data_IF_952443822896
#
_entry.id   IF_952443822896
#
_cell.length_a   1.000
_cell.length_b   1.000
_cell.length_c   1.000
_cell.angle_alpha   90.00
_cell.angle_beta   90.00
_cell.angle_gamma   90.00
#
_symmetry.space_group_name_H-M   'P 1'
#
loop_
_entity.id
_entity.type
_entity.pdbx_description
1 polymer ?
#
# COMPACT_ATOMS: atom_id res chain seq x y z
N UNK A 1 48.80 -11.03 -8.26
CA UNK A 1 48.08 -11.90 -7.92
C UNK A 1 47.69 -11.85 -6.65
N UNK A 2 48.25 -11.42 -5.54
CA UNK A 2 48.10 -11.53 -4.19
C UNK A 2 46.93 -10.31 -3.81
N UNK A 3 46.85 -9.33 -4.39
CA UNK A 3 45.80 -8.11 -4.40
C UNK A 3 44.19 -8.42 -4.56
N UNK A 4 44.00 -9.49 -5.85
CA UNK A 4 42.76 -10.00 -6.40
C UNK A 4 42.32 -10.92 -5.07
N UNK A 5 43.35 -11.57 -4.65
CA UNK A 5 42.72 -12.61 -3.73
C UNK A 5 42.46 -11.76 -2.17
N UNK A 6 43.25 -10.77 -1.76
CA UNK A 6 42.60 -9.79 -0.84
C UNK A 6 41.72 -8.99 -0.81
N UNK A 7 41.37 -8.40 -2.15
CA UNK A 7 40.22 -7.89 -2.53
C UNK A 7 38.85 -8.93 -2.55
N UNK A 8 38.92 -10.56 -2.52
CA UNK A 8 37.79 -11.46 -2.26
C UNK A 8 37.62 -11.49 -1.00
N UNK A 9 38.76 -11.21 -0.30
CA UNK A 9 38.61 -11.57 1.04
C UNK A 9 37.99 -10.99 1.93
N UNK A 10 38.12 -9.12 1.36
CA UNK A 10 37.46 -8.18 2.04
C UNK A 10 36.46 -8.28 1.84
N UNK A 11 35.51 -8.83 0.73
CA UNK A 11 33.79 -8.20 0.13
C UNK A 11 33.51 -9.72 0.93
N UNK A 12 34.12 -10.79 1.31
CA UNK A 12 33.64 -12.07 1.99
C UNK A 12 33.08 -11.59 3.28
N UNK A 13 34.28 -10.75 3.75
CA UNK A 13 33.77 -9.94 5.01
C UNK A 13 33.17 -9.19 5.44
N UNK A 14 32.58 -8.37 4.39
CA UNK A 14 31.73 -7.43 4.27
C UNK A 14 30.31 -7.51 4.36
N UNK A 15 29.95 -8.91 3.03
CA UNK A 15 28.83 -9.86 2.78
C UNK A 15 28.64 -10.71 4.08
N UNK A 16 29.27 -10.57 4.55
CA UNK A 16 28.69 -12.15 6.22
C UNK A 16 28.51 -10.98 7.09
N UNK A 17 29.54 -10.16 7.47
CA UNK A 17 29.33 -9.13 8.23
C UNK A 17 27.69 -8.81 8.76
N UNK A 18 27.44 -8.29 7.81
CA UNK A 18 25.31 -8.02 8.24
C UNK A 18 24.77 -9.62 8.79
N UNK A 19 25.19 -10.51 8.33
CA UNK A 19 24.67 -11.89 8.56
C UNK A 19 25.07 -12.05 9.89
N UNK A 20 26.01 -12.25 10.23
CA UNK A 20 26.58 -12.35 11.47
C UNK A 20 26.21 -11.33 12.93
N UNK A 21 26.01 -10.07 12.43
CA UNK A 21 25.28 -8.94 13.31
C UNK A 21 23.99 -9.36 13.16
N UNK A 22 23.20 -10.32 12.47
CA UNK A 22 22.02 -10.14 12.58
C UNK A 22 21.81 -11.28 13.61
N UNK A 23 22.27 -12.48 13.65
CA UNK A 23 22.27 -13.33 14.37
C UNK A 23 22.61 -13.34 15.49
N UNK A 24 23.82 -12.65 16.24
CA UNK A 24 23.94 -11.88 17.34
C UNK A 24 22.67 -11.03 18.11
N UNK A 25 22.18 -10.53 16.78
CA UNK A 25 20.86 -9.87 17.14
C UNK A 25 19.46 -10.58 18.10
N UNK A 26 19.59 -11.51 16.69
CA UNK A 26 18.26 -12.91 17.15
C UNK A 26 18.08 -13.42 18.42
N UNK A 27 19.45 -14.11 18.39
CA UNK A 27 19.87 -14.71 19.73
C UNK A 27 19.94 -13.70 21.03
N UNK A 28 20.06 -12.39 21.04
CA UNK A 28 20.09 -11.41 22.14
C UNK A 28 18.58 -11.52 22.70
N UNK A 29 17.53 -11.14 20.92
CA UNK A 29 16.10 -11.10 21.37
C UNK A 29 15.33 -12.35 22.01
N UNK A 30 16.15 -13.59 21.48
CA UNK A 30 15.49 -14.90 22.06
C UNK A 30 16.13 -15.07 23.45
N UNK A 31 17.52 -14.90 24.10
CA UNK A 31 17.34 -14.74 25.20
C UNK A 31 16.73 -13.49 26.11
N UNK A 32 16.62 -12.83 25.57
CA UNK A 32 15.25 -11.56 26.52
C UNK A 32 14.14 -12.43 26.48
N UNK A 33 13.60 -12.66 25.55
CA UNK A 33 12.40 -13.32 25.16
C UNK A 33 11.94 -14.74 26.51
N UNK A 34 12.98 -15.57 26.54
CA UNK A 34 13.66 -16.66 27.29
C UNK A 34 13.09 -16.31 29.19
N UNK A 35 13.98 -15.14 29.08
CA UNK A 35 14.09 -14.66 30.52
C UNK A 35 12.91 -14.28 31.25
N UNK A 36 11.79 -13.76 30.43
CA UNK A 36 10.32 -13.34 30.68
C UNK A 36 9.79 -14.58 30.83
N UNK A 37 9.86 -15.43 29.93
CA UNK A 37 9.08 -16.54 29.88
C UNK A 37 9.46 -17.25 31.04
N UNK A 38 10.32 -17.52 31.41
CA UNK A 38 11.06 -18.15 32.82
C UNK A 38 10.83 -17.86 33.72
N UNK A 39 10.44 -16.37 34.02
CA UNK A 39 10.22 -15.36 35.54
C UNK A 39 8.53 -15.68 35.67
N UNK A 40 7.57 -16.55 35.11
CA UNK A 40 6.18 -16.59 35.61
C UNK A 40 6.21 -17.76 36.70
N UNK A 41 5.45 -17.97 37.47
CA UNK A 41 5.06 -18.79 38.70
C UNK A 41 4.39 -19.68 37.56
N UNK A 42 5.11 -20.86 37.81
CA UNK A 42 4.00 -22.37 37.66
C UNK A 42 2.75 -22.64 37.70
N UNK A 43 1.98 -22.40 36.55
CA UNK A 43 1.09 -22.76 36.16
C UNK A 43 0.64 -23.15 34.48
N UNK A 44 0.86 -24.33 33.92
CA UNK A 44 0.21 -24.32 32.42
C UNK A 44 1.47 -25.41 31.80
N UNK A 45 1.97 -26.06 32.22
CA UNK A 45 2.53 -27.04 31.88
C UNK A 45 1.70 -28.04 30.75
N UNK A 46 0.80 -27.40 29.92
CA UNK A 46 0.17 -28.28 28.81
C UNK A 46 -0.11 -27.11 27.72
N UNK A 47 0.51 -27.75 26.81
CA UNK A 47 0.24 -28.26 25.79
C UNK A 47 1.76 -28.67 24.67
N UNK A 48 2.29 -30.01 24.75
CA UNK A 48 3.01 -30.46 23.88
C UNK A 48 1.76 -31.21 23.00
N UNK A 49 2.26 -30.89 21.76
CA UNK A 49 2.26 -31.28 20.71
C UNK A 49 1.32 -32.52 20.36
N UNK A 50 -0.10 -32.74 19.79
CA UNK A 50 -0.18 -33.98 19.07
C UNK A 50 -1.50 -33.13 17.86
N UNK A 51 -1.26 -33.04 16.82
CA UNK A 51 -1.95 -34.02 15.20
C UNK A 51 -3.83 -33.75 15.67
N UNK A 52 -3.86 -33.06 14.44
CA UNK A 52 -5.06 -33.45 13.47
C UNK A 52 -6.95 -33.16 13.50
N UNK A 53 -6.75 -32.31 12.53
CA UNK A 53 -8.30 -32.33 12.10
C UNK A 53 -9.26 -31.27 11.96
N UNK A 54 -9.60 -31.05 11.44
CA UNK A 54 -10.70 -30.40 10.32
C UNK A 54 -11.91 -29.99 11.42
N UNK A 55 -12.63 -28.37 11.12
CA UNK A 55 -13.94 -28.48 11.22
C UNK A 55 -14.35 -26.52 10.93
N UNK A 56 -14.53 -26.44 9.90
CA UNK A 56 -15.52 -25.51 9.57
C UNK A 56 -16.57 -25.08 10.04
N UNK A 57 -17.17 -23.94 10.71
CA UNK A 57 -18.22 -23.20 11.08
C UNK A 57 -18.19 -21.92 11.14
N UNK A 58 -18.36 -20.78 10.52
CA UNK A 58 -19.04 -19.87 10.34
C UNK A 58 -20.38 -20.14 11.39
N UNK A 59 -20.68 -19.03 12.04
CA UNK A 59 -21.76 -18.88 12.88
C UNK A 59 -22.41 -17.32 11.94
N UNK A 60 -23.21 -17.14 11.40
CA UNK A 60 -24.30 -16.73 10.74
C UNK A 60 -24.96 -16.50 11.92
N UNK A 61 -25.60 -15.27 11.53
CA UNK A 61 -27.11 -14.20 12.20
C UNK A 61 -28.10 -14.93 12.16
N UNK A 62 -29.08 -15.25 13.06
CA UNK A 62 -30.68 -14.89 12.66
C UNK A 62 -31.90 -14.95 13.77
N UNK A 63 -32.66 -13.92 14.14
CA UNK A 63 -33.19 -13.82 14.99
C UNK A 63 -34.40 -14.09 14.50
N UNK A 64 -35.14 -14.27 16.10
CA UNK A 64 -37.18 -14.33 15.57
C UNK A 64 -37.89 -15.09 16.97
N UNK A 65 -38.25 -14.49 17.80
CA UNK A 65 -39.99 -14.52 18.42
C UNK A 65 -40.11 -15.39 19.12
N UNK A 66 -40.95 -14.99 20.37
CA UNK A 66 -42.08 -15.05 20.98
C UNK A 66 -42.69 -16.48 21.25
N UNK A 67 -43.32 -16.72 22.25
CA UNK A 67 -44.25 -17.75 23.07
C UNK A 67 -43.65 -18.08 24.46
N UNK A 68 -44.89 -17.41 25.90
CA UNK A 68 -45.84 -17.66 26.44
C UNK A 68 -45.32 -19.01 27.00
N UNK A 69 -45.26 -19.28 28.61
CA UNK A 69 -46.25 -19.52 29.23
C UNK A 69 -45.21 -20.38 30.16
N UNK A 70 -45.74 -20.38 32.02
CA UNK A 70 -45.46 -21.34 32.57
C UNK A 70 -44.71 -22.33 33.23
N UNK A 71 -44.35 -22.43 34.38
CA UNK A 71 -44.17 -23.13 35.64
C UNK A 71 -42.79 -23.74 35.53
N UNK A 72 -41.95 -23.65 36.91
CA UNK A 72 -41.64 -24.44 37.86
C UNK A 72 -40.36 -24.85 37.29
N UNK A 73 -39.74 -25.12 38.94
CA UNK A 73 -38.51 -26.55 38.62
C UNK A 73 -37.08 -25.77 38.35
N UNK A 74 -36.20 -25.99 39.82
CA UNK A 74 -34.91 -26.09 39.98
C UNK A 74 -33.83 -25.81 39.03
N UNK A 75 -32.79 -24.41 39.56
CA UNK A 75 -31.76 -24.66 39.76
C UNK A 75 -31.21 -23.26 40.05
N UNK A 76 -30.47 -23.69 40.72
CA UNK A 76 -29.57 -22.29 41.27
C UNK A 76 -28.69 -21.64 39.83
N UNK A 77 -29.11 -20.90 39.07
CA UNK A 77 -28.55 -20.54 37.95
C UNK A 77 -28.14 -19.03 38.36
N UNK A 78 -27.41 -18.75 38.77
CA UNK A 78 -26.12 -17.41 38.70
C UNK A 78 -25.37 -18.17 37.76
N UNK A 79 -25.98 -17.57 36.31
CA UNK A 79 -25.36 -17.80 34.56
C UNK A 79 -24.28 -16.71 35.24
N UNK A 80 -23.27 -17.08 35.42
CA UNK A 80 -21.73 -16.25 35.24
C UNK A 80 -21.47 -14.89 34.36
N UNK A 81 -22.52 -15.02 33.12
CA UNK A 81 -22.87 -14.11 31.97
C UNK A 81 -23.41 -13.01 32.36
N UNK A 82 -24.92 -13.27 33.28
CA UNK A 82 -25.98 -12.44 33.22
C UNK A 82 -25.69 -11.05 33.73
N UNK A 83 -24.65 -10.75 34.44
CA UNK A 83 -24.35 -10.13 35.55
C UNK A 83 -23.24 -8.91 34.37
N UNK A 84 -22.55 -10.14 33.47
CA UNK A 84 -21.89 -8.89 32.62
C UNK A 84 -22.51 -8.33 31.28
N UNK A 85 -23.76 -9.00 31.69
CA UNK A 85 -24.53 -8.42 30.33
C UNK A 85 -25.46 -6.93 30.53
N UNK A 86 -25.61 -7.14 32.04
CA UNK A 86 -26.33 -5.93 32.78
C UNK A 86 -25.29 -5.20 32.43
N UNK A 87 -24.32 -4.88 33.59
CA UNK A 87 -23.12 -4.54 33.67
C UNK A 87 -22.41 -3.69 32.52
N UNK A 88 -22.63 -4.36 31.17
CA UNK A 88 -22.39 -4.21 29.68
C UNK A 88 -23.46 -3.19 29.13
N UNK A 89 -25.08 -3.30 29.78
CA UNK A 89 -25.95 -2.14 29.74
C UNK A 89 -25.80 -0.93 30.43
N UNK A 90 -25.44 -0.90 31.90
CA UNK A 90 -25.37 -0.15 32.51
C UNK A 90 -23.95 0.62 31.99
N UNK A 91 -22.68 0.14 31.15
CA UNK A 91 -22.00 1.04 30.94
C UNK A 91 -22.49 1.48 29.70
N UNK A 92 -22.76 1.45 28.97
CA UNK A 92 -23.47 1.84 27.62
C UNK A 92 -24.34 2.70 27.92
N UNK A 93 -25.33 2.48 29.23
CA UNK A 93 -26.35 3.74 29.43
C UNK A 93 -25.89 4.97 29.81
N UNK A 94 -24.64 4.82 30.94
CA UNK A 94 -24.17 5.75 31.59
C UNK A 94 -22.90 6.72 30.84
N UNK A 95 -21.99 6.19 29.72
CA UNK A 95 -21.34 6.23 28.97
C UNK A 95 -21.52 6.63 27.62
N UNK A 96 -23.23 6.48 27.30
CA UNK A 96 -23.34 6.50 25.94
C UNK A 96 -23.31 7.80 25.26
N UNK A 97 -23.68 8.78 25.89
CA UNK A 97 -23.62 10.43 25.05
C UNK A 97 -21.85 10.58 24.95
N UNK A 98 -20.80 9.92 26.28
CA UNK A 98 -19.48 10.39 25.94
C UNK A 98 -19.26 9.23 24.93
N UNK A 99 -19.46 8.42 24.44
CA UNK A 99 -18.89 7.42 23.35
C UNK A 99 -19.70 7.82 22.35
N UNK A 100 -20.65 8.69 22.23
CA UNK A 100 -21.40 9.31 21.34
C UNK A 100 -20.46 10.64 20.65
N UNK A 101 -20.75 11.53 21.36
CA UNK A 101 -19.70 12.82 21.25
C UNK A 101 -18.13 12.48 21.05
N UNK A 102 -17.62 11.70 21.42
CA UNK A 102 -16.24 10.79 20.83
C UNK A 102 -16.19 10.31 19.67
N UNK A 103 -16.84 9.73 19.36
CA UNK A 103 -17.80 9.16 17.77
C UNK A 103 -17.60 10.11 16.82
N UNK A 104 -18.24 11.18 17.46
CA UNK A 104 -18.97 12.18 16.39
C UNK A 104 -17.72 13.24 16.51
N UNK A 105 -16.81 13.17 17.36
CA UNK A 105 -15.51 13.68 16.69
C UNK A 105 -14.70 13.24 15.96
N UNK A 106 -13.85 11.95 16.36
CA UNK A 106 -13.62 11.01 15.37
C UNK A 106 -14.25 10.96 13.81
N UNK A 107 -15.45 11.11 13.54
CA UNK A 107 -15.88 11.24 12.50
C UNK A 107 -15.84 12.28 11.93
N UNK A 108 -16.03 13.29 12.29
CA UNK A 108 -15.40 14.79 12.20
C UNK A 108 -14.40 15.12 11.48
N UNK A 109 -13.32 14.10 11.91
CA UNK A 109 -11.67 13.88 11.40
C UNK A 109 -11.79 13.03 10.37
N UNK A 110 -12.84 12.19 10.08
CA UNK A 110 -12.36 10.99 9.37
C UNK A 110 -13.67 11.23 7.92
N UNK A 111 -14.44 12.31 7.61
CA UNK A 111 -15.03 12.41 6.93
C UNK A 111 -13.62 12.33 5.31
N UNK A 112 -13.46 11.44 4.79
CA UNK A 112 -12.35 11.56 3.87
C UNK A 112 -13.19 12.35 2.62
N UNK A 113 -13.26 13.21 3.45
CA UNK A 113 -14.36 14.64 1.73
C UNK A 113 -13.03 14.29 0.60
N UNK A 114 -14.15 14.03 -0.26
CA UNK A 114 -13.77 14.51 -1.79
C UNK A 114 -12.95 15.81 -2.07
N UNK A 115 -12.03 15.53 -2.66
CA UNK A 115 -11.20 16.71 -3.18
C UNK A 115 -11.76 17.67 -3.31
N UNK A 116 -11.38 19.39 -3.17
CA UNK A 116 -12.28 19.86 -3.61
C UNK A 116 -12.31 20.36 -4.91
N UNK A 117 -13.33 20.70 -5.59
CA UNK A 117 -13.83 21.19 -6.97
C UNK A 117 -13.00 21.63 -7.20
N UNK A 118 -12.38 22.68 -7.38
CA UNK A 118 -11.28 23.22 -8.17
C UNK A 118 -10.05 22.41 -7.83
N UNK A 119 -9.42 21.79 -6.68
CA UNK A 119 -8.75 21.52 -6.95
C UNK A 119 -8.57 20.14 -8.39
N UNK A 120 -10.06 19.28 -8.31
CA UNK A 120 -9.96 18.26 -9.06
C UNK A 120 -10.04 18.80 -10.72
N UNK A 121 -10.16 20.12 -10.89
CA UNK A 121 -10.90 20.34 -11.84
C UNK A 121 -9.62 20.78 -12.59
N UNK A 122 -8.55 21.40 -12.07
CA UNK A 122 -6.54 22.02 -12.10
C UNK A 122 -5.99 20.60 -12.79
N UNK A 123 -6.39 19.46 -11.98
CA UNK A 123 -5.62 18.25 -11.88
C UNK A 123 -6.20 17.21 -13.26
N UNK A 124 -7.21 17.40 -13.56
CA UNK A 124 -8.37 17.42 -14.57
C UNK A 124 -7.55 17.72 -16.27
N UNK A 125 -7.34 19.19 -15.96
CA UNK A 125 -6.71 20.12 -17.08
C UNK A 125 -5.16 19.72 -17.26
N UNK A 126 -4.54 19.59 -16.00
CA UNK A 126 -3.51 18.50 -16.03
C UNK A 126 -3.35 17.19 -17.09
N UNK A 127 -4.00 16.44 -16.79
CA UNK A 127 -4.50 14.97 -17.22
C UNK A 127 -4.65 15.13 -18.57
N UNK A 128 -5.89 15.74 -18.91
CA UNK A 128 -6.33 16.02 -20.56
C UNK A 128 -5.18 16.48 -21.47
N UNK A 129 -4.10 17.22 -21.16
CA UNK A 129 -2.93 17.65 -21.39
C UNK A 129 -2.00 16.71 -21.61
N UNK A 130 -2.09 15.47 -20.81
CA UNK A 130 -0.94 14.84 -20.44
C UNK A 130 -1.36 13.61 -21.12
N UNK A 131 -2.59 13.14 -21.54
CA UNK A 131 -3.91 12.11 -21.41
C UNK A 131 -2.24 11.08 -22.49
N UNK A 132 -1.83 10.74 -23.07
CA UNK A 132 -1.05 10.15 -23.79
C UNK A 132 0.28 9.76 -22.51
N UNK A 133 0.87 10.07 -21.98
CA UNK A 133 1.54 9.94 -20.79
C UNK A 133 1.29 10.48 -18.92
N UNK A 134 0.32 9.96 -18.34
CA UNK A 134 -0.20 10.74 -17.50
C UNK A 134 0.31 10.70 -16.53
N UNK A 135 1.93 10.23 -16.42
CA UNK A 135 2.83 10.21 -15.20
C UNK A 135 4.15 11.79 -15.12
N UNK A 136 3.06 12.62 -14.06
CA UNK A 136 3.65 14.10 -13.69
C UNK A 136 5.12 13.75 -13.46
N UNK A 137 6.09 14.69 -13.62
CA UNK A 137 7.68 14.79 -12.93
C UNK A 137 7.08 15.00 -11.65
N UNK A 138 8.31 15.15 -10.95
CA UNK A 138 8.45 15.40 -9.39
C UNK A 138 8.07 16.60 -9.15
N UNK A 139 8.31 18.18 -10.16
CA UNK A 139 8.03 19.20 -9.95
C UNK A 139 6.87 19.27 -10.50
N UNK A 140 6.37 18.84 -11.24
CA UNK A 140 5.07 19.12 -11.69
C UNK A 140 3.96 18.54 -11.03
N UNK A 141 4.23 17.64 -10.01
CA UNK A 141 3.47 17.27 -8.50
C UNK A 141 3.51 18.44 -7.59
N UNK A 142 4.97 18.96 -7.41
CA UNK A 142 5.10 19.85 -6.69
C UNK A 142 4.59 21.37 -6.95
N UNK A 143 4.28 21.56 -8.21
CA UNK A 143 2.98 22.72 -8.79
C UNK A 143 2.26 22.44 -8.41
N UNK A 144 1.67 21.44 -8.88
CA UNK A 144 -0.34 20.83 -8.77
C UNK A 144 -0.46 20.97 -7.47
N UNK A 145 0.57 20.51 -6.49
CA UNK A 145 0.55 20.38 -4.99
C UNK A 145 0.25 22.20 -4.54
N UNK A 146 0.83 22.77 -4.52
CA UNK A 146 0.91 24.65 -4.62
C UNK A 146 0.04 25.15 -5.25
N UNK A 147 -0.58 24.82 -6.37
CA UNK A 147 -1.52 25.37 -7.03
C UNK A 147 -3.50 24.81 -6.08
N UNK A 148 -2.63 23.50 -6.15
CA UNK A 148 -4.54 22.91 -5.53
C UNK A 148 -4.62 22.96 -3.93
N UNK A 149 -3.50 23.42 -3.13
CA UNK A 149 -3.40 23.30 -1.69
C UNK A 149 -3.65 22.27 -1.17
N UNK A 150 -3.55 20.51 -2.22
CA UNK A 150 -3.12 19.39 -1.48
C UNK A 150 -1.48 18.78 -1.37
N UNK A 151 -1.93 18.04 -0.32
CA UNK A 151 -0.41 17.43 -0.16
C UNK A 151 -0.02 16.76 -1.22
N UNK A 152 1.21 16.99 -1.60
CA UNK A 152 1.78 15.53 -2.47
C UNK A 152 1.52 14.19 -2.37
N UNK A 153 1.12 13.56 -1.48
CA UNK A 153 0.42 12.24 -1.36
C UNK A 153 -0.40 12.32 -1.97
N UNK A 154 -1.47 13.22 -1.55
CA UNK A 154 -2.90 13.16 -2.49
C UNK A 154 -2.91 13.32 -3.92
N UNK A 155 -1.91 14.25 -4.10
CA UNK A 155 -2.07 14.42 -5.58
C UNK A 155 -1.30 12.70 -6.36
N UNK A 156 -0.01 12.88 -5.67
CA UNK A 156 0.15 10.93 -6.11
C UNK A 156 -1.00 9.85 -5.98
N UNK A 157 -1.82 10.00 -5.05
CA UNK A 157 -2.68 8.55 -4.81
C UNK A 157 -3.80 9.48 -6.24
N UNK A 158 -4.48 9.98 -6.29
CA UNK A 158 -5.04 11.22 -7.58
C UNK A 158 -4.80 10.25 -8.80
N UNK A 159 -3.43 10.55 -9.32
CA UNK A 159 -2.99 10.32 -10.60
C UNK A 159 -3.05 8.40 -10.91
N UNK A 160 -2.23 7.64 -9.81
CA UNK A 160 -2.56 6.63 -9.84
C UNK A 160 -4.25 6.26 -10.26
N UNK A 161 -5.05 6.91 -9.17
CA UNK A 161 -6.32 6.35 -9.21
C UNK A 161 -6.99 6.60 -10.64
N UNK A 162 -6.64 8.02 -10.73
CA UNK A 162 -6.80 8.28 -12.27
C UNK A 162 -6.50 7.63 -13.63
N UNK A 163 -5.23 7.25 -13.51
CA UNK A 163 -4.83 6.05 -14.46
C UNK A 163 -5.84 4.88 -14.44
N UNK A 164 -5.88 4.28 -13.26
CA UNK A 164 -6.26 2.76 -13.02
C UNK A 164 -7.97 3.22 -13.81
N UNK A 165 -8.83 4.35 -13.58
CA UNK A 165 -9.90 3.87 -13.83
C UNK A 165 -10.24 4.45 -15.06
N UNK A 166 -9.24 5.83 -16.08
CA UNK A 166 -9.58 6.12 -17.48
C UNK A 166 -8.37 6.18 -17.95
N UNK A 167 -7.20 5.72 -17.85
CA UNK A 167 -6.73 5.66 -19.06
C UNK A 167 -6.13 3.95 -19.63
N UNK A 168 -6.70 4.26 -20.67
CA UNK A 168 -6.44 3.26 -21.87
C UNK A 168 -5.56 3.23 -22.71
N UNK A 169 -4.23 3.12 -22.61
CA UNK A 169 -3.14 3.26 -23.95
C UNK A 169 -3.81 2.83 -24.82
N UNK A 170 -4.38 3.61 -26.03
CA UNK A 170 -4.74 3.93 -27.23
C UNK A 170 -3.53 2.39 -28.30
N UNK A 171 -4.11 1.74 -29.02
CA UNK A 171 -3.22 0.46 -29.64
C UNK A 171 -2.10 1.17 -30.28
N UNK A 172 -1.81 2.63 -30.58
CA UNK A 172 -0.46 3.20 -31.41
C UNK A 172 0.90 3.31 -30.34
N UNK A 173 0.11 3.48 -29.20
CA UNK A 173 0.65 3.34 -27.86
C UNK A 173 1.33 1.69 -28.01
N UNK A 174 0.69 0.85 -27.96
CA UNK A 174 1.09 -0.67 -27.80
C UNK A 174 1.96 -0.72 -29.05
N UNK A 175 2.14 -0.31 -30.06
CA UNK A 175 3.23 -0.66 -31.15
C UNK A 175 4.31 0.11 -30.54
N UNK A 176 4.21 1.46 -30.15
CA UNK A 176 5.43 2.43 -30.10
C UNK A 176 6.66 1.77 -28.86
N UNK A 177 5.70 0.55 -28.45
CA UNK A 177 6.76 0.19 -27.46
C UNK A 177 7.02 -1.20 -27.51
N UNK A 178 6.84 -1.13 -28.80
CA UNK A 178 7.15 -2.66 -29.26
C UNK A 178 8.48 -2.52 -30.59
N UNK A 179 8.44 -1.23 -30.99
CA UNK A 179 9.10 -0.93 -32.07
C UNK A 179 10.57 0.01 -32.08
N UNK A 180 10.49 -0.83 -30.74
CA UNK A 180 12.20 -0.66 -30.29
C UNK A 180 13.04 -1.68 -30.79
N UNK A 181 12.21 -2.51 -31.08
CA UNK A 181 12.90 -4.15 -31.85
C UNK A 181 12.74 -4.49 -32.98
N UNK A 182 12.10 -3.69 -33.47
CA UNK A 182 12.25 -3.74 -35.47
C UNK A 182 13.84 -3.41 -36.26
N UNK A 183 14.51 -4.48 -36.59
CA UNK A 183 15.89 -4.56 -37.37
C UNK A 183 15.31 -3.27 -39.02
N UNK A 184 16.19 -2.58 -38.85
CA UNK A 184 16.03 -1.48 -40.73
C UNK A 184 15.80 -2.35 -41.45
N UNK A 185 15.03 -2.68 -42.24
CA UNK A 185 15.23 -3.37 -43.61
C UNK A 185 16.45 -3.01 -44.44
N UNK A 186 17.28 -3.62 -45.02
CA UNK A 186 18.68 -3.45 -45.40
C UNK A 186 18.48 -2.44 -46.42
N UNK A 187 17.57 -1.56 -46.99
CA UNK A 187 17.22 -0.74 -48.46
C UNK A 187 16.94 1.05 -48.13
N UNK A 188 17.10 1.36 -46.15
CA UNK A 188 16.95 2.66 -46.14
C UNK A 188 17.73 3.68 -46.59
N UNK A 189 18.82 3.26 -46.87
CA UNK A 189 19.90 4.01 -47.27
C UNK A 189 19.63 5.06 -48.82
N UNK A 190 18.82 4.26 -49.60
CA UNK A 190 18.32 4.81 -51.21
C UNK A 190 17.74 5.60 -51.29
N UNK A 191 17.24 6.40 -50.32
CA UNK A 191 16.45 7.53 -50.44
C UNK A 191 16.43 8.96 -49.68
N UNK A 192 17.70 8.99 -49.13
CA UNK A 192 18.30 9.87 -48.74
C UNK A 192 19.19 10.61 -49.18
N UNK A 193 18.88 10.83 -50.31
CA UNK A 193 19.73 11.57 -51.68
C UNK A 193 18.82 12.49 -52.27
N UNK A 194 18.76 13.49 -52.39
CA UNK A 194 17.92 14.71 -53.54
C UNK A 194 16.48 15.17 -52.43
N UNK A 195 16.36 16.01 -51.40
CA UNK A 195 15.83 16.81 -50.80
C UNK A 195 16.60 18.48 -50.26
N UNK A 196 17.71 18.80 -50.99
CA UNK A 196 18.23 19.87 -50.65
C UNK A 196 17.60 20.94 -51.58
N UNK A 197 16.79 20.92 -52.05
CA UNK A 197 15.97 21.98 -52.55
C UNK A 197 14.67 22.33 -52.73
N UNK A 198 13.69 22.25 -51.70
CA UNK A 198 12.60 23.41 -51.51
C UNK A 198 12.90 23.63 -50.15
N UNK A 199 13.13 24.85 -49.76
CA UNK A 199 12.47 25.49 -48.33
C UNK A 199 11.58 25.08 -47.99
N UNK A 200 11.43 23.96 -46.54
CA UNK A 200 9.94 23.73 -45.75
C UNK A 200 10.52 23.16 -44.96
N UNK A 201 10.70 24.18 -43.48
CA UNK A 201 10.66 23.71 -42.09
C UNK A 201 9.37 23.01 -41.59
N UNK A 202 9.08 21.85 -41.11
CA UNK A 202 8.45 21.53 -40.27
C UNK A 202 9.01 21.41 -38.69
N UNK A 203 7.92 21.81 -37.84
CA UNK A 203 8.34 22.21 -36.72
C UNK A 203 8.83 21.22 -35.67
N UNK A 204 10.27 21.36 -35.53
CA UNK A 204 10.84 20.82 -34.40
C UNK A 204 10.23 20.49 -33.21
N UNK A 205 8.76 20.31 -32.67
CA UNK A 205 8.38 20.06 -31.49
C UNK A 205 8.47 18.51 -30.62
N UNK A 206 9.41 19.17 -29.57
CA UNK A 206 9.62 17.56 -28.75
C UNK A 206 10.12 16.40 -28.85
N UNK A 207 11.63 16.37 -29.18
CA UNK A 207 12.51 15.74 -28.63
C UNK A 207 13.27 15.95 -27.32
N UNK A 208 12.80 14.68 -26.52
CA UNK A 208 13.23 14.69 -25.66
C UNK A 208 14.61 14.34 -25.58
N UNK A 209 15.49 15.26 -24.55
CA UNK A 209 17.09 13.87 -24.48
C UNK A 209 16.82 13.37 -23.20
N UNK A 210 18.08 12.30 -23.54
CA UNK A 210 18.17 11.17 -22.89
C UNK A 210 18.71 11.27 -21.24
N UNK A 211 18.69 9.84 -20.59
CA UNK A 211 18.72 10.24 -19.16
C UNK A 211 19.23 10.47 -18.30
N UNK A 212 19.13 10.67 -17.20
CA UNK A 212 20.17 10.70 -15.88
C UNK A 212 19.40 9.76 -15.02
N UNK A 213 20.42 9.07 -14.98
CA UNK A 213 19.99 7.86 -14.11
C UNK A 213 19.84 8.33 -12.39
N UNK A 214 18.99 7.65 -11.86
CA UNK A 214 18.66 8.00 -10.41
C UNK A 214 18.31 6.70 -9.75
N UNK A 215 18.84 5.79 -9.56
CA UNK A 215 18.35 4.65 -8.58
C UNK A 215 17.41 5.06 -7.51
N UNK A 216 16.61 5.22 -7.25
CA UNK A 216 15.76 6.14 -6.17
C UNK A 216 15.24 4.17 -5.53
N UNK A 217 15.78 3.38 -4.18
CA UNK A 217 15.14 2.36 -4.08
C UNK A 217 13.56 2.38 -3.20
N UNK A 218 13.16 1.75 -3.88
CA UNK A 218 11.70 1.44 -3.65
C UNK A 218 11.81 0.69 -2.06
N UNK A 219 11.88 1.45 -0.87
CA UNK A 219 11.10 0.75 1.04
C UNK A 219 9.94 1.09 1.09
N UNK A 220 9.62 -0.19 1.74
CA UNK A 220 8.28 0.03 2.63
C UNK A 220 8.35 1.07 3.41
#
# INVERSE_FOLDING_TARGET
>A
MESYCELLVTWKEELTRPLREAEEFLTTVEAQLNSITNTGPTMGAFISSAADKTGVVDMSDDEQEEGSGMEAEVALGIDPCSDDKELKKQLLRKYSGCLGNLRKELCKKRKKDKLPKEARQKLLSWWELHYRWPYPSEMEKIALAESTGLEQKQINNWFINQRKRHWKPSEEMQFAVMDGFHPAPPNAAAFYVDARLVGATPAMFYARPDHGAHHGLWHN
#
